data_IF_764066327959
#
_entry.id   IF_764066327959
#
_cell.length_a   1.000
_cell.length_b   1.000
_cell.length_c   1.000
_cell.angle_alpha   90.00
_cell.angle_beta   90.00
_cell.angle_gamma   90.00
#
_symmetry.space_group_name_H-M   'P 1'
#
loop_
_entity.id
_entity.type
_entity.pdbx_description
1 polymer ?
#
# COMPACT_ATOMS: atom_id res chain seq x y z
N UNK A 1 -12.15 -10.10 6.33
CA UNK A 1 -12.54 -9.00 4.84
C UNK A 1 -13.27 -9.71 3.64
N UNK A 2 -12.77 -10.62 2.98
CA UNK A 2 -13.28 -11.06 1.70
C UNK A 2 -14.67 -11.55 2.03
N UNK A 3 -14.93 -12.70 3.08
CA UNK A 3 -16.15 -12.95 3.53
C UNK A 3 -17.21 -11.44 4.11
N UNK A 4 -17.06 -11.07 4.70
CA UNK A 4 -17.68 -9.73 4.83
C UNK A 4 -18.25 -8.93 3.45
N UNK A 5 -17.08 -8.89 2.79
CA UNK A 5 -17.04 -8.19 1.62
C UNK A 5 -18.23 -9.28 0.51
N UNK A 6 -18.01 -10.43 0.92
CA UNK A 6 -19.16 -11.19 -0.30
C UNK A 6 -20.56 -11.10 0.29
N UNK A 7 -20.48 -10.92 1.62
CA UNK A 7 -21.72 -10.97 2.60
C UNK A 7 -22.41 -9.27 2.36
N UNK A 8 -21.78 -8.48 2.24
CA UNK A 8 -22.23 -7.08 1.83
C UNK A 8 -22.95 -7.28 0.30
N UNK A 9 -22.13 -7.40 -0.62
CA UNK A 9 -22.36 -7.54 -1.31
C UNK A 9 -23.52 -8.54 -2.07
N UNK A 10 -23.70 -9.83 -1.64
CA UNK A 10 -24.99 -10.81 -1.27
C UNK A 10 -26.06 -9.93 -0.74
N UNK A 11 -26.10 -9.26 0.10
CA UNK A 11 -27.37 -8.38 0.97
C UNK A 11 -27.49 -7.46 -0.08
N UNK A 12 -29.10 -7.52 0.07
CA UNK A 12 -30.34 -6.29 -0.71
C UNK A 12 -29.83 -5.34 0.32
N UNK A 13 -29.21 -4.13 -0.04
CA UNK A 13 -29.01 -2.81 0.60
C UNK A 13 -29.53 -1.96 -0.14
N UNK A 14 -30.10 -1.31 0.68
CA UNK A 14 -30.50 0.21 -0.15
C UNK A 14 -29.07 1.07 -0.48
N UNK A 15 -29.61 2.33 -1.54
CA UNK A 15 -28.42 2.28 -2.53
C UNK A 15 -27.51 1.97 -2.89
N UNK A 16 -26.51 2.63 -3.41
CA UNK A 16 -25.28 2.41 -4.35
C UNK A 16 -24.57 2.05 -3.87
N UNK A 17 -23.59 0.29 -3.84
CA UNK A 17 -22.22 0.10 -3.18
C UNK A 17 -21.08 0.77 -3.82
N UNK A 18 -20.02 1.49 -3.41
CA UNK A 18 -18.79 1.95 -3.64
C UNK A 18 -17.86 1.00 -2.73
N UNK A 19 -16.83 0.49 -3.09
CA UNK A 19 -15.58 -0.55 -2.65
C UNK A 19 -14.63 0.26 -3.48
N UNK A 20 -13.78 0.74 -2.14
CA UNK A 20 -12.44 1.20 -2.13
C UNK A 20 -11.50 0.47 -1.46
N UNK A 21 -10.43 0.04 -2.46
CA UNK A 21 -8.78 -0.70 -2.02
C UNK A 21 -8.13 -0.25 -2.57
N UNK A 22 -7.13 -1.31 -2.51
CA UNK A 22 -5.61 -0.92 -3.36
C UNK A 22 -5.68 -1.60 -4.74
N UNK A 23 -4.71 -0.63 -5.47
CA UNK A 23 -4.56 -1.25 -6.86
C UNK A 23 -4.68 -3.00 -7.10
N UNK A 24 -3.72 -3.17 -6.05
CA UNK A 24 -3.41 -4.74 -6.15
C UNK A 24 -4.53 -5.68 -6.04
N UNK A 25 -5.31 -5.60 -4.47
CA UNK A 25 -6.82 -6.02 -4.36
C UNK A 25 -7.83 -6.18 -5.74
N UNK A 26 -8.00 -4.74 -6.37
CA UNK A 26 -9.24 -4.51 -7.35
C UNK A 26 -8.84 -5.21 -8.69
N UNK A 27 -7.03 -5.51 -8.71
CA UNK A 27 -6.47 -6.23 -9.87
C UNK A 27 -6.87 -8.04 -10.14
N UNK A 28 -6.79 -8.35 -8.61
CA UNK A 28 -7.08 -9.83 -8.37
C UNK A 28 -8.58 -9.96 -8.41
N UNK A 29 -9.35 -9.16 -8.67
CA UNK A 29 -11.20 -9.43 -8.84
C UNK A 29 -11.17 -10.13 -7.39
N UNK A 30 -10.79 -10.32 -6.66
CA UNK A 30 -10.80 -11.12 -5.43
C UNK A 30 -12.74 -10.20 -4.52
N UNK A 31 -13.32 -10.85 -5.10
CA UNK A 31 -15.06 -11.03 -4.29
C UNK A 31 -16.40 -10.67 -5.15
N UNK A 32 -16.13 -10.64 -6.61
CA UNK A 32 -16.97 -10.41 -7.29
C UNK A 32 -17.19 -11.91 -7.63
N UNK A 33 -18.69 -12.85 -7.34
CA UNK A 33 -19.08 -13.91 -7.51
C UNK A 33 -20.12 -13.06 -9.06
N UNK A 34 -20.27 -14.32 -9.85
CA UNK A 34 -21.14 -13.68 -11.24
C UNK A 34 -22.68 -13.21 -10.93
N UNK A 35 -22.78 -13.68 -9.61
CA UNK A 35 -24.35 -13.57 -9.16
C UNK A 35 -25.30 -13.15 -8.14
N UNK A 36 -24.10 -11.96 -7.58
CA UNK A 36 -24.53 -11.10 -6.73
C UNK A 36 -24.88 -9.64 -7.60
N UNK A 37 -25.65 -8.66 -6.80
CA UNK A 37 -25.84 -7.47 -7.20
C UNK A 37 -24.13 -6.47 -7.35
N UNK A 38 -24.06 -6.46 -8.43
CA UNK A 38 -22.58 -5.98 -8.98
C UNK A 38 -22.70 -4.19 -8.17
N UNK A 39 -21.43 -3.90 -7.52
CA UNK A 39 -21.02 -2.42 -6.80
C UNK A 39 -20.96 -1.60 -8.07
N UNK A 40 -21.56 -0.28 -7.71
CA UNK A 40 -21.59 1.07 -8.57
C UNK A 40 -20.02 0.90 -9.63
N UNK A 41 -19.14 0.66 -8.55
CA UNK A 41 -17.99 0.75 -9.16
C UNK A 41 -16.84 -0.08 -7.79
N UNK A 42 -15.86 -0.52 -8.23
CA UNK A 42 -14.64 -0.94 -7.18
C UNK A 42 -13.50 -0.03 -7.74
N UNK A 43 -13.00 0.98 -7.25
CA UNK A 43 -12.00 2.31 -7.02
C UNK A 43 -11.13 1.94 -6.44
N UNK A 44 -9.70 2.40 -6.92
CA UNK A 44 -8.52 2.28 -6.03
C UNK A 44 -8.42 3.95 -5.03
N UNK A 45 -7.80 4.04 -4.12
CA UNK A 45 -7.42 4.74 -3.25
C UNK A 45 -7.28 5.81 -4.07
N UNK A 46 -6.63 6.01 -4.93
CA UNK A 46 -5.73 7.06 -5.83
C UNK A 46 -7.30 7.72 -6.86
N UNK A 47 -7.99 6.08 -7.22
CA UNK A 47 -9.45 6.70 -7.56
C UNK A 47 -10.48 7.47 -7.40
N UNK A 48 -10.63 7.00 -6.04
CA UNK A 48 -11.51 7.34 -4.89
C UNK A 48 -11.65 8.75 -4.50
N UNK A 49 -10.27 9.39 -4.43
CA UNK A 49 -9.33 10.46 -4.07
C UNK A 49 -9.77 11.22 -5.68
N UNK A 50 -9.39 10.67 -6.63
CA UNK A 50 -10.14 11.94 -7.68
C UNK A 50 -11.25 11.94 -8.25
N UNK A 51 -12.02 11.03 -7.89
CA UNK A 51 -13.69 10.87 -7.89
C UNK A 51 -13.88 12.23 -6.67
N UNK A 52 -13.17 11.74 -5.63
CA UNK A 52 -13.94 13.35 -4.49
C UNK A 52 -13.30 14.95 -4.63
N UNK A 53 -12.48 14.76 -5.66
CA UNK A 53 -11.55 16.05 -6.01
C UNK A 53 -12.46 16.75 -7.12
N UNK A 54 -13.25 15.80 -7.86
CA UNK A 54 -14.23 15.86 -9.38
C UNK A 54 -15.67 16.62 -8.53
N UNK A 55 -15.51 16.37 -6.95
CA UNK A 55 -16.98 16.45 -6.41
C UNK A 55 -16.73 17.52 -5.80
N UNK A 56 -15.46 18.13 -5.19
CA UNK A 56 -15.54 19.42 -4.70
C UNK A 56 -15.05 20.45 -5.30
N UNK A 57 -15.99 21.63 -4.85
CA UNK A 57 -15.97 22.48 -5.83
C UNK A 57 -17.19 23.24 -6.54
N UNK A 58 -17.63 24.42 -6.59
CA UNK A 58 -19.06 24.50 -7.52
C UNK A 58 -19.34 23.73 -8.93
N UNK A 59 -20.55 23.33 -9.15
CA UNK A 59 -20.59 22.95 -10.60
C UNK A 59 -21.33 24.27 -10.88
N UNK A 60 -21.34 24.17 -12.14
CA UNK A 60 -21.80 25.36 -13.32
C UNK A 60 -22.69 25.62 -13.05
N UNK A 61 -23.90 24.86 -11.97
CA UNK A 61 -25.27 25.34 -12.02
C UNK A 61 -25.77 26.32 -10.23
N UNK A 62 -24.57 26.17 -9.59
CA UNK A 62 -24.63 26.67 -8.54
C UNK A 62 -23.19 27.32 -7.60
N UNK A 63 -22.55 27.98 -7.57
CA UNK A 63 -21.26 28.74 -7.19
C UNK A 63 -20.92 28.71 -5.57
N UNK A 64 -22.66 28.66 -4.88
CA UNK A 64 -22.42 28.75 -3.61
C UNK A 64 -22.68 27.03 -2.93
N UNK A 65 -22.07 26.05 -3.65
CA UNK A 65 -22.55 24.59 -3.02
C UNK A 65 -20.76 24.35 -3.17
N UNK A 66 -20.65 23.51 -2.08
CA UNK A 66 -18.95 23.47 -1.66
C UNK A 66 -18.44 22.06 -2.52
N UNK A 67 -19.77 21.26 -2.76
CA UNK A 67 -20.07 19.51 -3.63
C UNK A 67 -21.09 19.78 -4.21
N UNK A 68 -20.68 19.09 -5.32
CA UNK A 68 -21.35 18.74 -6.85
C UNK A 68 -22.38 18.29 -6.22
N UNK A 69 -23.81 18.85 -7.16
CA UNK A 69 -24.69 17.63 -6.99
C UNK A 69 -24.72 16.27 -7.53
N UNK A 70 -24.82 15.38 -7.51
CA UNK A 70 -25.44 14.61 -8.11
C UNK A 70 -26.70 14.55 -9.10
N UNK A 71 -26.84 13.93 -9.99
CA UNK A 71 -27.67 14.05 -11.03
C UNK A 71 -28.24 13.03 -11.86
N UNK A 72 -29.58 11.73 -11.59
CA UNK A 72 -29.26 10.58 -11.92
C UNK A 72 -29.19 10.86 -13.58
N UNK A 73 -28.85 10.19 -14.13
CA UNK A 73 -29.16 10.07 -15.47
C UNK A 73 -28.33 10.58 -16.59
N UNK A 74 -27.36 11.66 -15.77
CA UNK A 74 -26.39 12.48 -15.98
C UNK A 74 -25.30 11.58 -16.89
N UNK A 75 -24.39 11.81 -17.85
CA UNK A 75 -23.41 11.00 -18.24
C UNK A 75 -22.16 11.48 -17.80
N UNK A 76 -22.36 12.10 -16.73
CA UNK A 76 -21.40 12.81 -15.41
C UNK A 76 -20.98 10.87 -14.49
N UNK A 77 -20.31 10.47 -15.06
CA UNK A 77 -19.95 9.50 -14.02
C UNK A 77 -18.80 9.65 -13.12
N UNK A 78 -18.35 10.68 -12.56
CA UNK A 78 -17.73 11.80 -11.77
C UNK A 78 -17.75 11.70 -10.26
N UNK A 79 -19.62 11.80 -10.34
CA UNK A 79 -20.46 12.54 -8.85
C UNK A 79 -20.95 11.37 -8.38
N UNK A 80 -20.77 11.26 -6.88
CA UNK A 80 -20.96 10.50 -6.32
C UNK A 80 -22.70 10.65 -5.93
N UNK A 81 -23.08 9.31 -5.75
CA UNK A 81 -24.91 9.50 -4.95
C UNK A 81 -25.05 10.36 -3.99
N UNK A 82 -25.76 10.30 -3.45
CA UNK A 82 -26.20 10.90 -1.61
C UNK A 82 -26.88 9.62 -1.23
N UNK A 83 -27.35 8.54 -1.96
CA UNK A 83 -28.05 7.44 -1.39
C UNK A 83 -27.00 6.40 -1.53
N UNK A 84 -26.06 6.20 -0.75
CA UNK A 84 -24.74 5.55 -1.14
C UNK A 84 -24.08 4.75 0.26
N UNK A 85 -23.88 3.53 -0.10
CA UNK A 85 -23.21 3.13 0.62
C UNK A 85 -21.37 2.48 0.98
N UNK A 86 -20.93 3.28 1.44
CA UNK A 86 -19.53 3.01 0.62
C UNK A 86 -18.24 2.04 2.06
N UNK A 87 -17.13 1.20 1.31
CA UNK A 87 -16.38 0.44 2.45
C UNK A 87 -15.18 0.56 1.94
N UNK A 88 -14.49 0.90 2.93
CA UNK A 88 -12.96 1.41 2.49
C UNK A 88 -12.12 0.48 3.32
N UNK A 89 -10.85 -0.08 2.79
CA UNK A 89 -10.09 -1.22 3.43
C UNK A 89 -9.25 -0.63 3.63
N UNK A 90 -8.60 -0.52 4.35
CA UNK A 90 -7.71 0.27 5.19
C UNK A 90 -6.56 -0.58 5.22
N UNK A 91 -5.68 -0.23 4.02
CA UNK A 91 -4.21 -0.81 4.38
C UNK A 91 -3.58 -0.88 5.39
N UNK A 92 -2.93 -1.96 5.66
CA UNK A 92 -2.41 -2.08 6.67
C UNK A 92 -0.93 -1.46 6.89
N UNK A 93 -0.27 -0.99 5.40
CA UNK A 93 1.03 -0.05 4.95
C UNK A 93 0.58 1.15 5.41
N UNK A 94 -0.68 1.90 5.35
CA UNK A 94 -1.02 3.16 5.07
C UNK A 94 -0.63 3.85 4.34
N UNK A 95 -0.68 3.60 2.71
CA UNK A 95 -0.04 4.63 2.29
C UNK A 95 -0.73 6.08 2.05
N UNK A 96 -0.28 7.00 1.37
CA UNK A 96 -1.03 8.44 1.34
C UNK A 96 -2.08 8.55 0.79
N UNK A 97 -2.14 7.72 -0.30
CA UNK A 97 -3.69 7.25 -0.93
C UNK A 97 -4.41 7.64 -0.31
N UNK A 98 -4.48 6.14 0.42
CA UNK A 98 -5.37 5.39 1.65
C UNK A 98 -6.21 6.64 2.31
N UNK A 99 -5.47 7.34 2.84
CA UNK A 99 -5.14 8.51 4.00
C UNK A 99 -5.94 9.47 3.48
N UNK A 100 -5.39 10.53 2.57
CA UNK A 100 -5.99 11.27 1.82
C UNK A 100 -7.47 10.65 1.04
N UNK A 101 -7.89 9.32 0.60
CA UNK A 101 -8.79 9.30 0.22
C UNK A 101 -10.02 9.04 1.25
N UNK A 102 -9.41 8.51 2.59
CA UNK A 102 -9.92 8.64 3.71
C UNK A 102 -10.81 10.01 4.28
N UNK A 103 -9.81 10.65 4.35
CA UNK A 103 -10.01 11.65 4.48
C UNK A 103 -10.78 12.71 3.85
N UNK A 104 -10.58 12.80 2.47
CA UNK A 104 -11.33 13.11 1.09
C UNK A 104 -12.93 12.88 1.59
N UNK A 105 -13.15 11.76 1.72
CA UNK A 105 -14.43 10.71 2.24
C UNK A 105 -15.52 10.95 3.14
N UNK A 106 -14.40 11.79 4.15
CA UNK A 106 -14.81 11.88 5.67
C UNK A 106 -15.33 13.34 5.47
N UNK A 107 -14.47 14.32 4.62
CA UNK A 107 -15.07 15.61 4.10
C UNK A 107 -16.16 15.37 3.40
N UNK A 108 -15.92 15.20 2.63
CA UNK A 108 -17.32 15.00 1.44
C UNK A 108 -18.58 14.75 2.12
N UNK A 109 -18.87 13.25 2.29
CA UNK A 109 -19.68 12.89 3.72
C UNK A 109 -20.73 13.75 4.38
N UNK A 110 -19.71 14.13 5.07
CA UNK A 110 -20.45 15.07 6.10
C UNK A 110 -20.72 16.30 5.64
N UNK A 111 -20.29 17.10 4.56
CA UNK A 111 -20.74 18.16 3.31
C UNK A 111 -22.11 17.71 2.96
N UNK A 112 -22.41 16.59 2.36
CA UNK A 112 -23.41 16.20 1.66
C UNK A 112 -24.47 16.08 2.49
N UNK A 113 -24.20 15.17 3.78
CA UNK A 113 -25.13 14.48 4.23
C UNK A 113 -26.76 15.55 5.15
N UNK A 114 -26.15 16.81 4.95
CA UNK A 114 -26.90 18.34 5.32
C UNK A 114 -28.19 18.21 4.20
N UNK A 115 -28.14 17.37 2.78
CA UNK A 115 -28.70 17.53 1.80
C UNK A 115 -30.03 16.65 1.98
N UNK A 116 -31.45 16.71 1.28
CA UNK A 116 -32.26 16.53 1.56
C UNK A 116 -32.30 14.79 0.80
N UNK A 117 -32.05 13.71 1.22
CA UNK A 117 -32.71 12.51 0.76
C UNK A 117 -31.44 12.00 0.85
N UNK A 118 -30.61 12.75 1.63
CA UNK A 118 -28.90 11.87 1.88
C UNK A 118 -29.13 11.01 2.77
N UNK A 119 -28.68 9.80 2.52
CA UNK A 119 -28.54 8.39 3.01
C UNK A 119 -27.00 8.03 2.94
N UNK A 120 -25.89 8.50 3.67
CA UNK A 120 -24.24 8.27 3.26
C UNK A 120 -24.20 7.28 4.62
N UNK A 121 -23.56 6.17 3.98
CA UNK A 121 -23.28 5.17 5.39
C UNK A 121 -21.79 4.74 4.42
N UNK A 122 -20.81 4.54 5.79
CA UNK A 122 -19.05 5.15 5.50
C UNK A 122 -18.86 3.74 6.16
N UNK A 123 -18.35 2.34 6.30
CA UNK A 123 -17.55 1.63 6.82
C UNK A 123 -16.33 1.87 6.28
N UNK A 124 -14.91 1.38 7.53
CA UNK A 124 -13.73 0.86 7.58
C UNK A 124 -13.20 -0.24 7.72
N UNK A 125 -12.81 -1.15 7.02
CA UNK A 125 -12.22 -2.10 7.34
C UNK A 125 -10.84 -2.27 7.42
N UNK A 126 -10.42 -2.71 8.37
CA UNK A 126 -8.80 -2.68 9.04
C UNK A 126 -8.75 -4.04 9.66
N UNK A 127 -7.41 -4.05 9.74
CA UNK A 127 -6.51 -5.45 10.30
C UNK A 127 -5.72 -5.22 11.20
N UNK A 128 -5.36 -3.59 11.34
CA UNK A 128 -4.47 -3.43 12.84
C UNK A 128 -5.22 -3.01 13.56
N UNK A 129 -4.72 -2.85 15.15
CA UNK A 129 -4.94 -2.72 16.47
C UNK A 129 -5.71 -1.23 16.65
N UNK A 130 -4.57 -0.72 15.46
CA UNK A 130 -4.52 0.92 15.94
C UNK A 130 -5.56 1.53 14.76
N UNK A 131 -6.94 1.60 14.23
CA UNK A 131 -7.42 2.22 13.05
C UNK A 131 -8.55 2.19 13.71
N UNK A 132 -8.53 4.08 14.47
CA UNK A 132 -9.77 4.62 15.12
C UNK A 132 -9.07 6.06 13.89
N UNK A 133 -9.16 6.29 12.50
CA UNK A 133 -8.96 6.70 11.63
C UNK A 133 -10.27 7.75 11.44
N UNK A 134 -11.40 6.74 11.34
CA UNK A 134 -12.80 7.37 11.12
C UNK A 134 -13.25 8.35 11.44
N UNK A 135 -13.25 7.37 12.88
CA UNK A 135 -13.50 8.12 14.25
C UNK A 135 -12.94 9.44 14.66
N UNK A 136 -11.38 9.44 14.50
CA UNK A 136 -11.20 10.56 14.71
C UNK A 136 -11.16 11.61 13.44
N UNK A 137 -11.23 11.15 12.20
CA UNK A 137 -11.54 11.90 11.47
C UNK A 137 -12.50 13.05 11.21
N UNK A 138 -14.06 11.94 11.74
CA UNK A 138 -15.23 12.47 12.09
C UNK A 138 -14.89 13.71 13.49
N UNK A 139 -14.33 13.03 14.60
CA UNK A 139 -14.37 13.67 15.95
C UNK A 139 -13.67 15.43 15.70
N UNK A 140 -12.89 15.21 14.33
CA UNK A 140 -12.43 16.98 14.04
C UNK A 140 -13.61 18.11 13.89
N UNK A 141 -14.27 17.42 12.84
CA UNK A 141 -15.70 18.02 12.42
C UNK A 141 -16.76 18.23 12.63
N UNK A 142 -17.50 17.01 13.19
CA UNK A 142 -18.24 16.68 13.76
C UNK A 142 -18.23 16.46 15.25
N UNK A 143 -17.66 16.63 16.13
CA UNK A 143 -17.37 15.67 17.86
C UNK A 143 -19.00 15.18 18.25
N UNK A 144 -20.14 15.48 17.66
CA UNK A 144 -20.86 14.61 18.12
C UNK A 144 -21.89 13.85 17.60
N UNK A 145 -21.12 13.62 16.54
CA UNK A 145 -21.52 11.98 15.68
C UNK A 145 -20.67 10.69 16.47
N UNK A 146 -20.93 9.87 16.57
CA UNK A 146 -20.01 8.44 16.91
C UNK A 146 -20.11 7.45 15.92
N UNK A 147 -18.68 6.75 15.80
CA UNK A 147 -18.29 5.84 15.28
C UNK A 147 -18.61 4.33 15.78
N UNK A 148 -19.75 3.60 15.33
CA UNK A 148 -19.66 2.53 15.91
C UNK A 148 -18.32 1.46 15.69
N UNK A 149 -17.57 0.44 16.10
CA UNK A 149 -16.46 -0.82 15.98
C UNK A 149 -17.07 -1.61 16.71
N UNK A 150 -16.49 -2.70 15.65
CA UNK A 150 -17.14 -4.01 16.17
C UNK A 150 -15.62 -4.30 15.88
N UNK A 151 -15.02 -5.41 16.74
CA UNK A 151 -13.88 -6.16 16.77
C UNK A 151 -14.14 -7.74 16.19
N UNK A 152 -13.76 -8.02 14.89
CA UNK A 152 -14.31 -9.50 14.31
C UNK A 152 -12.94 -10.48 14.85
N UNK A 153 -11.91 -9.93 15.39
CA UNK A 153 -10.85 -10.74 15.55
C UNK A 153 -11.26 -11.98 16.51
N UNK A 154 -12.24 -12.35 17.77
CA UNK A 154 -12.86 -12.66 18.79
C UNK A 154 -12.64 -14.56 17.96
N UNK A 155 -13.52 -14.55 16.79
CA UNK A 155 -12.84 -15.72 16.27
C UNK A 155 -11.75 -16.53 15.75
N UNK A 156 -10.69 -15.95 16.37
CA UNK A 156 -9.32 -16.55 15.30
C UNK A 156 -9.07 -18.35 15.95
N UNK A 157 -9.43 -18.75 14.88
CA UNK A 157 -9.32 -19.63 14.66
C UNK A 157 -7.59 -20.25 14.22
N UNK A 158 -6.69 -20.72 14.74
CA UNK A 158 -5.30 -20.83 14.53
C UNK A 158 -5.04 -21.03 13.00
N UNK A 159 -4.59 -20.22 12.31
CA UNK A 159 -3.75 -20.35 10.86
C UNK A 159 -3.51 -21.87 10.53
N UNK A 160 -2.82 -22.60 11.80
CA UNK A 160 -1.79 -23.66 11.47
C UNK A 160 -2.53 -24.92 11.81
N UNK A 161 -3.77 -24.76 12.16
CA UNK A 161 -4.77 -25.73 12.48
C UNK A 161 -4.95 -27.20 11.68
N UNK A 162 -4.73 -27.24 10.43
CA UNK A 162 -4.41 -27.95 9.64
C UNK A 162 -3.54 -28.05 8.12
N UNK A 163 -2.26 -27.31 9.01
CA UNK A 163 -1.08 -27.45 8.31
C UNK A 163 -0.11 -28.19 9.05
N UNK A 164 0.65 -28.96 8.16
CA UNK A 164 1.90 -29.45 8.72
C UNK A 164 3.05 -28.85 8.94
N UNK A 165 3.60 -28.43 10.14
CA UNK A 165 4.61 -27.86 10.73
C UNK A 165 6.05 -28.01 10.86
N UNK A 166 7.06 -27.56 10.15
CA UNK A 166 7.97 -27.88 10.31
C UNK A 166 8.86 -26.80 10.55
N UNK A 167 10.13 -27.16 11.10
CA UNK A 167 11.24 -26.46 12.35
C UNK A 167 12.44 -26.28 11.13
N UNK A 168 13.13 -25.49 10.73
CA UNK A 168 14.06 -25.55 10.09
C UNK A 168 15.56 -24.35 10.69
N UNK A 169 16.61 -25.26 10.46
CA UNK A 169 17.34 -24.58 10.94
C UNK A 169 18.51 -22.97 10.47
N UNK A 170 17.47 -23.71 8.64
CA UNK A 170 18.25 -22.21 8.23
C UNK A 170 17.32 -22.91 6.44
N UNK A 171 17.71 -21.86 5.41
CA UNK A 171 16.93 -22.31 4.02
C UNK A 171 17.36 -23.25 3.28
N UNK A 172 18.80 -23.78 3.40
CA UNK A 172 18.73 -25.31 3.42
C UNK A 172 18.30 -26.23 4.06
N UNK A 173 17.57 -26.63 5.42
CA UNK A 173 16.76 -27.62 5.71
C UNK A 173 15.37 -27.69 5.17
N UNK A 174 15.17 -26.15 5.47
CA UNK A 174 13.86 -26.32 4.59
C UNK A 174 13.33 -26.28 2.38
N UNK A 175 15.21 -26.67 1.96
CA UNK A 175 14.80 -26.83 0.72
C UNK A 175 14.93 -28.56 1.25
N UNK A 176 15.30 -29.08 1.92
CA UNK A 176 15.77 -30.58 2.15
C UNK A 176 14.02 -30.91 2.27
N UNK A 177 13.22 -30.47 2.99
CA UNK A 177 11.92 -30.44 3.50
C UNK A 177 11.10 -31.25 2.14
N UNK A 178 11.13 -29.76 1.15
CA UNK A 178 10.88 -29.66 -0.47
C UNK A 178 10.97 -30.63 -1.30
N UNK A 179 12.39 -30.64 -1.26
CA UNK A 179 13.36 -32.03 -2.53
C UNK A 179 13.20 -32.72 -1.77
N UNK A 180 12.48 -33.85 -0.61
CA UNK A 180 12.34 -34.84 -0.03
C UNK A 180 10.82 -35.43 -0.59
N UNK A 181 10.13 -33.99 -0.64
CA UNK A 181 8.36 -34.03 -1.20
C UNK A 181 8.41 -34.49 -2.70
N UNK A 182 9.53 -33.65 -3.29
CA UNK A 182 9.22 -34.16 -4.62
C UNK A 182 9.68 -35.47 -5.48
N UNK A 183 10.80 -35.80 -4.09
CA UNK A 183 10.98 -37.61 -4.62
C UNK A 183 9.95 -38.48 -4.18
N UNK A 184 9.06 -38.20 -3.05
CA UNK A 184 8.10 -39.06 -2.64
C UNK A 184 7.13 -38.86 -3.39
N UNK A 185 6.60 -37.75 -3.95
CA UNK A 185 5.37 -37.99 -4.42
C UNK A 185 5.63 -36.30 -6.00
N UNK A 186 6.19 -37.35 -6.97
CA UNK A 186 6.95 -36.60 -8.01
C UNK A 186 5.70 -36.14 -9.14
N UNK A 187 4.61 -36.89 -9.03
CA UNK A 187 2.94 -36.59 -9.74
C UNK A 187 2.43 -35.74 -9.51
N UNK A 188 2.59 -35.18 -7.92
CA UNK A 188 1.97 -34.35 -7.00
C UNK A 188 2.44 -32.49 -7.43
N UNK A 189 1.16 -32.09 -7.72
CA UNK A 189 2.30 -30.39 -8.12
C UNK A 189 1.91 -29.32 -7.06
N UNK A 190 3.33 -28.79 -6.90
CA UNK A 190 3.56 -28.09 -5.55
C UNK A 190 3.55 -26.35 -5.93
N UNK A 191 2.96 -25.68 -4.72
CA UNK A 191 3.85 -24.22 -5.10
C UNK A 191 4.09 -23.49 -3.80
N UNK A 192 5.33 -23.09 -3.60
CA UNK A 192 6.13 -22.58 -2.72
C UNK A 192 5.89 -20.74 -2.85
N UNK A 193 5.18 -21.10 -1.62
CA UNK A 193 5.31 -19.43 -1.03
C UNK A 193 5.98 -18.58 -0.18
N UNK A 194 6.84 -18.17 -0.78
CA UNK A 194 8.20 -17.50 0.04
C UNK A 194 7.88 -16.05 0.01
N UNK A 195 8.21 -15.60 1.57
CA UNK A 195 8.18 -13.96 2.10
C UNK A 195 9.56 -14.02 2.40
N UNK A 196 11.05 -14.70 2.12
CA UNK A 196 11.96 -13.98 2.10
C UNK A 196 12.68 -14.24 0.23
N UNK A 197 13.28 -13.58 -0.02
CA UNK A 197 14.15 -13.56 -1.33
C UNK A 197 15.18 -14.99 -1.31
N UNK A 198 14.75 -15.64 -2.59
CA UNK A 198 15.59 -17.55 -2.40
C UNK A 198 16.84 -16.52 -2.71
N UNK A 199 17.82 -17.52 -1.66
CA UNK A 199 19.22 -17.72 -2.54
C UNK A 199 19.36 -18.54 -3.54
N UNK A 200 19.32 -18.32 -4.92
CA UNK A 200 19.24 -18.90 -5.88
C UNK A 200 20.84 -19.97 -5.85
N UNK A 201 21.45 -19.10 -5.92
CA UNK A 201 22.95 -19.01 -5.96
C UNK A 201 23.24 -20.51 -5.23
N UNK A 202 23.18 -20.59 -3.81
CA UNK A 202 23.01 -20.96 -2.77
C UNK A 202 22.39 -22.36 -2.63
N UNK A 203 21.56 -22.26 -1.49
CA UNK A 203 20.85 -23.47 -0.94
C UNK A 203 19.51 -24.07 -1.96
N UNK A 204 19.31 -23.14 -2.45
CA UNK A 204 18.19 -23.57 -3.68
C UNK A 204 18.48 -24.26 -5.25
N UNK A 205 20.22 -24.14 -5.38
CA UNK A 205 20.34 -24.81 -6.90
C UNK A 205 19.99 -25.89 -6.95
N UNK A 206 19.77 -26.89 -6.15
CA UNK A 206 19.29 -28.26 -6.27
C UNK A 206 17.89 -28.23 -6.95
N UNK A 207 17.10 -27.70 -6.42
CA UNK A 207 15.54 -27.26 -7.10
C UNK A 207 15.67 -26.91 -8.59
N UNK A 208 16.08 -25.94 -8.97
CA UNK A 208 16.59 -25.12 -9.98
C UNK A 208 17.06 -25.64 -11.33
N UNK A 209 18.28 -26.66 -10.81
CA UNK A 209 19.03 -28.29 -11.31
C UNK A 209 18.02 -29.16 -11.68
N UNK A 210 17.56 -29.65 -10.69
CA UNK A 210 16.51 -30.51 -11.24
C UNK A 210 15.04 -31.15 -11.47
N UNK A 211 14.87 -29.99 -11.11
CA UNK A 211 13.06 -29.26 -11.31
C UNK A 211 12.59 -28.32 -12.13
N UNK A 212 13.64 -27.83 -12.66
CA UNK A 212 13.12 -26.87 -13.43
C UNK A 212 12.39 -25.74 -13.02
N UNK A 213 12.33 -25.45 -11.98
CA UNK A 213 11.92 -24.15 -11.04
C UNK A 213 11.19 -22.83 -12.18
N UNK A 214 10.25 -22.65 -12.17
CA UNK A 214 9.76 -21.56 -12.47
C UNK A 214 9.67 -20.00 -11.28
N UNK A 215 10.60 -19.49 -11.11
CA UNK A 215 10.51 -18.74 -9.85
C UNK A 215 9.55 -17.09 -10.51
N UNK A 216 8.51 -16.61 -9.35
CA UNK A 216 7.93 -15.48 -10.04
C UNK A 216 7.69 -14.71 -8.42
N UNK A 217 8.30 -13.31 -9.09
CA UNK A 217 8.48 -12.69 -7.42
C UNK A 217 7.04 -11.43 -7.62
N UNK A 218 6.55 -10.82 -6.43
CA UNK A 218 5.89 -10.01 -6.39
C UNK A 218 6.00 -8.93 -5.10
N UNK A 219 5.91 -8.24 -5.58
CA UNK A 219 6.53 -6.85 -4.60
C UNK A 219 5.89 -5.55 -5.08
N UNK A 220 4.58 -5.24 -6.05
CA UNK A 220 4.34 -4.31 -6.36
C UNK A 220 2.68 -4.75 -6.59
N UNK A 221 1.87 -3.52 -6.71
CA UNK A 221 0.47 -3.89 -7.31
C UNK A 221 1.04 -4.14 -8.88
N UNK A 222 1.74 -4.03 -9.54
CA UNK A 222 2.00 -3.92 -11.20
C UNK A 222 2.17 -5.46 -11.45
N UNK A 223 2.51 -5.87 -10.05
CA UNK A 223 2.72 -7.65 -10.33
C UNK A 223 1.77 -8.56 -10.09
N UNK A 224 0.17 -8.13 -10.41
CA UNK A 224 -1.08 -8.56 -10.39
C UNK A 224 -1.32 -9.46 -11.35
N UNK A 225 -0.71 -9.30 -12.26
CA UNK A 225 -0.98 -10.62 -13.47
C UNK A 225 0.43 -11.61 -13.31
N UNK A 226 1.22 -11.43 -12.47
CA UNK A 226 2.22 -12.17 -11.88
C UNK A 226 1.06 -13.45 -11.43
N UNK A 227 0.55 -12.86 -10.39
CA UNK A 227 -0.38 -13.89 -9.60
C UNK A 227 -1.72 -14.29 -9.87
N UNK A 228 -2.60 -13.85 -11.10
CA UNK A 228 -3.72 -13.95 -11.61
C UNK A 228 -3.04 -15.66 -12.65
N UNK A 229 -1.70 -15.29 -13.15
CA UNK A 229 -1.62 -16.53 -13.93
C UNK A 229 -0.85 -17.73 -13.32
N UNK A 230 -1.09 -17.42 -12.15
CA UNK A 230 -0.84 -18.98 -10.99
C UNK A 230 -1.56 -19.63 -9.99
N UNK A 231 -2.66 -18.47 -9.65
CA UNK A 231 -4.05 -18.87 -9.09
C UNK A 231 -3.99 -19.98 -9.25
N UNK A 232 -4.35 -20.41 -10.74
CA UNK A 232 -5.09 -21.95 -11.29
C UNK A 232 -3.70 -22.51 -12.16
N UNK A 233 -3.67 -23.64 -11.65
CA UNK A 233 -1.99 -23.97 -11.85
C UNK A 233 -2.59 -24.59 -13.68
N UNK A 234 -1.09 -24.16 -14.42
CA UNK A 234 -0.97 -24.61 -16.07
C UNK A 234 -0.53 -26.03 -15.69
N UNK A 235 -1.35 -26.90 -16.58
CA UNK A 235 -1.14 -28.63 -16.70
C UNK A 235 0.40 -28.89 -16.62
N UNK A 236 1.32 -28.02 -16.97
CA UNK A 236 2.36 -28.03 -17.48
C UNK A 236 3.59 -27.78 -15.85
N UNK A 237 3.12 -27.10 -14.83
CA UNK A 237 3.83 -26.41 -14.01
C UNK A 237 3.42 -27.78 -12.64
N UNK A 238 4.59 -28.42 -12.70
CA UNK A 238 5.28 -29.21 -11.45
C UNK A 238 5.54 -28.56 -10.28
N UNK A 239 6.24 -27.75 -10.07
CA UNK A 239 6.87 -27.09 -8.84
C UNK A 239 6.57 -25.32 -9.06
N UNK A 240 6.15 -24.91 -9.13
CA UNK A 240 6.33 -23.17 -9.27
C UNK A 240 6.78 -22.32 -7.56
N UNK A 241 7.54 -21.79 -7.93
CA UNK A 241 8.42 -20.58 -6.63
C UNK A 241 7.48 -19.16 -6.75
N UNK A 242 6.72 -18.92 -5.88
CA UNK A 242 6.27 -17.30 -5.46
C UNK A 242 7.37 -16.51 -4.50
N UNK A 243 7.51 -15.47 -4.67
CA UNK A 243 8.19 -14.43 -3.46
C UNK A 243 7.03 -13.76 -3.37
N UNK A 244 6.50 -13.53 -2.10
CA UNK A 244 5.91 -12.29 -1.99
C UNK A 244 6.76 -11.29 -0.80
N UNK A 245 6.57 -10.11 -1.27
CA UNK A 245 7.33 -8.66 -0.48
C UNK A 245 6.39 -8.92 1.38
N UNK A 246 6.74 -9.47 1.97
CA UNK A 246 6.03 -9.21 3.64
C UNK A 246 5.39 -8.47 4.01
N UNK A 247 5.64 -7.24 3.13
CA UNK A 247 5.15 -5.55 3.16
C UNK A 247 4.45 -5.41 2.41
N UNK A 248 3.65 -6.46 1.36
CA UNK A 248 2.74 -5.84 0.54
C UNK A 248 1.38 -6.36 1.11
N UNK A 249 0.39 -5.43 1.42
CA UNK A 249 -0.82 -5.83 1.74
C UNK A 249 -1.63 -6.90 0.82
N UNK A 250 -1.46 -7.83 0.87
CA UNK A 250 -1.79 -8.51 -0.39
C UNK A 250 -2.23 -10.20 0.31
N UNK A 251 -4.17 -9.74 0.73
CA UNK A 251 -4.76 -10.75 0.99
C UNK A 251 -4.69 -12.26 0.70
N UNK A 252 -4.19 -13.35 1.16
CA UNK A 252 -4.36 -14.68 0.77
C UNK A 252 -5.52 -15.04 -0.20
N UNK A 253 -4.72 -15.75 -1.34
CA UNK A 253 -5.46 -16.39 -2.82
C UNK A 253 -5.63 -17.44 -2.18
N UNK A 254 -6.54 -18.40 -2.82
CA UNK A 254 -6.92 -19.64 -2.73
C UNK A 254 -6.36 -20.35 -3.74
N UNK A 255 -5.02 -20.95 -4.23
CA UNK A 255 -4.61 -22.02 -5.52
C UNK A 255 -5.29 -23.21 -5.73
N UNK A 256 -5.60 -23.11 -6.77
CA UNK A 256 -6.45 -24.38 -7.48
C UNK A 256 -5.10 -25.10 -8.50
N UNK A 257 -5.50 -26.45 -8.42
CA UNK A 257 -4.71 -27.61 -9.45
C UNK A 257 -3.51 -27.69 -8.64
N UNK A 258 -3.13 -27.27 -7.15
CA UNK A 258 -1.85 -27.63 -6.63
C UNK A 258 -2.80 -28.96 -5.61
N UNK A 259 -1.38 -29.84 -5.48
CA UNK A 259 -1.74 -30.55 -4.52
C UNK A 259 -1.49 -30.46 -3.12
N UNK A 260 -0.38 -29.59 -3.45
CA UNK A 260 0.93 -29.34 -1.87
C UNK A 260 1.00 -28.06 -1.90
N UNK A 261 0.62 -27.01 -0.64
CA UNK A 261 1.30 -25.91 -0.87
C UNK A 261 2.33 -25.65 0.49
N UNK A 262 3.77 -25.09 0.23
CA UNK A 262 4.49 -24.82 0.90
C UNK A 262 4.50 -23.72 1.33
N UNK A 263 4.80 -22.64 2.61
CA UNK A 263 4.96 -21.74 3.01
C UNK A 263 5.88 -21.42 3.70
N UNK A 264 6.82 -20.33 3.49
CA UNK A 264 8.60 -20.66 3.91
C UNK A 264 7.95 -18.95 4.61
N UNK A 265 8.46 -18.88 5.90
CA UNK A 265 8.12 -17.97 6.55
C UNK A 265 9.18 -16.90 6.53
N UNK A 266 9.01 -15.74 6.44
CA UNK A 266 10.38 -14.63 6.59
C UNK A 266 10.31 -13.52 7.66
N UNK A 267 11.71 -13.65 8.41
CA UNK A 267 11.80 -13.10 9.64
C UNK A 267 12.45 -11.52 8.69
N UNK A 268 13.09 -11.14 8.09
CA UNK A 268 13.29 -9.56 7.37
C UNK A 268 13.15 -9.29 5.83
N UNK A 269 12.92 -8.20 6.28
CA UNK A 269 13.40 -6.93 4.92
C UNK A 269 14.46 -6.84 4.76
N UNK A 270 15.10 -7.27 3.34
CA UNK A 270 16.24 -6.80 2.75
C UNK A 270 16.18 -5.68 2.25
N UNK A 271 17.45 -4.95 2.50
CA UNK A 271 17.07 -3.51 1.93
C UNK A 271 16.19 -2.02 2.19
N UNK A 272 14.95 -2.54 2.97
CA UNK A 272 14.06 -1.61 3.10
C UNK A 272 14.40 0.14 3.61
N UNK A 273 13.81 0.15 2.00
CA UNK A 273 14.01 2.17 2.57
C UNK A 273 13.19 2.58 3.82
N UNK A 274 13.21 3.34 4.48
CA UNK A 274 12.94 3.43 6.18
C UNK A 274 13.37 4.95 6.56
N UNK A 275 12.79 5.67 7.16
CA UNK A 275 13.07 7.11 7.86
C UNK A 275 14.12 6.38 9.21
N UNK A 276 15.38 7.23 8.76
CA UNK A 276 16.23 7.02 10.22
C UNK A 276 15.99 8.50 11.17
N UNK A 277 15.13 7.86 12.22
CA UNK A 277 15.26 9.13 13.21
C UNK A 277 16.87 9.91 13.54
N UNK A 278 17.86 9.27 13.34
CA UNK A 278 19.18 9.65 13.63
C UNK A 278 19.78 10.83 13.08
N UNK A 279 19.24 10.56 11.59
CA UNK A 279 19.82 11.38 10.13
C UNK A 279 19.17 12.52 9.91
N UNK A 280 17.70 12.12 10.24
CA UNK A 280 16.33 12.17 9.51
C UNK A 280 16.30 12.56 7.91
N UNK A 281 16.36 11.16 7.78
CA UNK A 281 16.82 10.93 5.98
C UNK A 281 16.04 9.70 5.95
N UNK A 282 15.93 9.48 4.65
CA UNK A 282 15.63 8.17 4.52
C UNK A 282 16.42 7.29 3.94
N UNK A 283 16.45 6.28 4.79
CA UNK A 283 18.18 5.42 4.39
C UNK A 283 17.60 3.69 4.38
N UNK A 284 18.64 3.09 3.82
CA UNK A 284 17.87 1.61 3.18
C UNK A 284 18.71 0.59 4.04
N UNK A 285 18.31 -0.12 5.13
CA UNK A 285 18.67 -0.97 6.20
C UNK A 285 17.88 -2.51 6.15
N UNK A 286 18.46 -3.74 6.75
CA UNK A 286 17.67 -4.66 6.59
C UNK A 286 16.67 -4.06 8.34
N UNK A 287 15.72 -4.72 8.31
CA UNK A 287 14.09 -4.52 9.70
C UNK A 287 13.79 -6.45 9.41
N UNK A 288 13.50 -6.22 10.75
CA UNK A 288 13.14 -7.64 11.10
C UNK A 288 11.20 -6.99 10.77
N UNK A 289 10.55 -8.60 10.03
CA UNK A 289 9.51 -8.39 10.08
C UNK A 289 8.99 -8.09 11.18
N UNK A 290 7.55 -7.04 11.22
CA UNK A 290 6.64 -6.94 12.51
C UNK A 290 5.61 -8.15 12.64
N UNK A 291 5.10 -7.87 13.76
CA UNK A 291 4.04 -9.23 14.08
C UNK A 291 2.91 -9.01 13.64
N UNK A 292 1.96 -8.16 12.83
CA UNK A 292 1.34 -8.07 11.78
C UNK A 292 1.81 -8.44 10.75
N UNK A 293 3.14 -8.43 10.00
CA UNK A 293 3.61 -8.41 8.63
C UNK A 293 3.74 -10.38 9.15
N UNK A 294 3.82 -10.75 9.93
CA UNK A 294 4.34 -12.35 10.67
C UNK A 294 2.54 -13.29 10.46
N UNK A 295 2.12 -12.53 11.43
CA UNK A 295 0.04 -12.75 11.40
C UNK A 295 -0.10 -12.98 9.53
N UNK A 296 -0.02 -11.58 9.36
CA UNK A 296 -0.60 -12.00 7.38
C UNK A 296 0.20 -12.93 6.70
N UNK A 297 1.53 -13.30 6.98
CA UNK A 297 2.52 -14.81 6.53
C UNK A 297 1.97 -15.94 6.30
N UNK A 298 1.62 -15.83 8.06
CA UNK A 298 0.52 -17.63 8.48
C UNK A 298 -0.73 -17.36 8.15
N UNK A 299 -1.19 -16.36 7.78
CA UNK A 299 -2.54 -16.44 6.76
C UNK A 299 -2.85 -17.22 5.89
N UNK A 300 -1.68 -17.23 4.86
CA UNK A 300 -1.28 -17.90 3.68
C UNK A 300 -1.65 -19.70 3.97
N UNK A 301 -1.48 -20.02 4.72
CA UNK A 301 -1.78 -21.14 5.41
C UNK A 301 -3.30 -21.90 5.16
N UNK A 302 -3.90 -20.72 5.59
CA UNK A 302 -5.77 -21.37 5.21
C UNK A 302 -5.58 -21.53 3.84
N UNK A 303 -5.42 -22.46 3.42
CA UNK A 303 -5.52 -23.41 1.57
C UNK A 303 -6.69 -24.95 1.86
N UNK A 304 -7.76 -24.45 1.31
CA UNK A 304 -8.68 -25.05 1.27
C UNK A 304 -8.56 -26.54 0.24
N UNK A 305 -7.85 -25.90 -1.13
CA UNK A 305 -7.54 -26.88 -2.13
C UNK A 305 -6.42 -27.81 -2.28
N UNK A 306 -5.41 -27.70 -0.98
CA UNK A 306 -4.03 -28.42 -0.86
C UNK A 306 -4.11 -28.67 -0.04
N UNK A 307 -3.11 -29.95 0.73
CA UNK A 307 -2.32 -29.84 1.93
C UNK A 307 -1.05 -28.75 2.08
N UNK A 308 -0.99 -28.12 3.25
CA UNK A 308 -0.49 -27.07 3.56
C UNK A 308 0.77 -27.45 4.52
N UNK A 309 2.01 -27.20 3.96
CA UNK A 309 3.27 -27.11 4.88
C UNK A 309 3.76 -26.29 5.33
N UNK A 310 3.86 -25.79 6.57
CA UNK A 310 4.47 -24.43 6.78
C UNK A 310 5.99 -24.88 7.49
N UNK A 311 7.24 -24.03 7.30
CA UNK A 311 8.55 -23.91 7.35
C UNK A 311 8.73 -22.43 7.95
N UNK A 312 9.23 -23.04 9.03
CA UNK A 312 9.42 -21.76 10.79
C UNK A 312 10.97 -22.04 10.69
N UNK A 313 12.25 -20.96 10.07
CA UNK A 313 13.11 -20.54 10.50
C UNK A 313 13.07 -20.48 11.62
N UNK A 314 14.38 -21.25 12.88
CA UNK A 314 14.78 -21.01 13.85
C UNK A 314 15.25 -19.71 14.53
N UNK A 315 15.89 -18.88 13.41
CA UNK A 315 16.03 -17.51 13.73
C UNK A 315 15.11 -16.62 13.50
N UNK A 316 13.73 -16.59 13.55
CA UNK A 316 12.60 -16.05 13.11
C UNK A 316 11.45 -16.34 15.04
N UNK A 317 11.97 -17.59 16.24
CA UNK A 317 11.41 -17.86 16.89
C UNK A 317 12.15 -17.18 18.24
N UNK A 318 11.84 -16.35 19.30
CA UNK A 318 12.26 -16.15 20.20
C UNK A 318 12.61 -17.25 21.11
N UNK A 319 13.59 -17.56 22.48
CA UNK A 319 13.02 -18.78 23.16
C UNK A 319 12.31 -18.23 24.46
N UNK A 320 10.86 -18.37 24.03
CA UNK A 320 10.00 -18.31 25.19
C UNK A 320 9.95 -19.19 25.43
N UNK A 321 10.02 -19.96 26.93
CA UNK A 321 10.11 -21.02 27.88
C UNK A 321 8.52 -21.73 27.59
N UNK A 322 8.41 -21.52 26.43
CA UNK A 322 6.90 -21.97 26.12
C UNK A 322 6.93 -22.89 25.05
N UNK A 323 6.81 -24.36 24.81
CA UNK A 323 7.08 -24.68 23.63
C UNK A 323 6.02 -24.65 22.20
N UNK A 324 5.31 -24.14 22.34
CA UNK A 324 4.02 -23.61 21.10
C UNK A 324 4.83 -22.59 20.46
N UNK A 325 5.35 -23.01 19.62
CA UNK A 325 6.53 -21.91 18.73
C UNK A 325 5.51 -21.25 17.45
N UNK A 326 4.39 -21.85 17.38
CA UNK A 326 3.99 -20.95 16.78
C UNK A 326 3.12 -19.54 17.15
N UNK A 327 2.74 -19.15 18.31
CA UNK A 327 2.39 -18.54 18.98
C UNK A 327 3.65 -17.48 19.12
N UNK A 328 5.13 -17.97 19.53
CA UNK A 328 6.31 -17.47 19.75
C UNK A 328 6.48 -16.38 18.22
N UNK A 329 6.66 -16.99 17.12
CA UNK A 329 6.62 -16.49 15.91
C UNK A 329 5.55 -14.72 15.68
N UNK A 330 4.23 -15.35 16.26
CA UNK A 330 3.01 -14.56 16.11
C UNK A 330 3.75 -13.06 16.94
N UNK A 331 3.98 -13.44 17.93
CA UNK A 331 4.43 -12.18 19.37
C UNK A 331 5.60 -11.88 18.76
N UNK A 332 6.32 -12.40 18.48
CA UNK A 332 8.19 -11.47 17.96
C UNK A 332 7.80 -10.46 17.04
N UNK A 333 8.39 -9.44 16.97
CA UNK A 333 8.55 -8.28 16.25
C UNK A 333 8.30 -7.25 16.47
N UNK A 334 8.32 -6.22 16.06
CA UNK A 334 7.84 -4.70 15.99
C UNK A 334 6.68 -4.26 15.88
N UNK A 335 5.81 -3.55 16.30
CA UNK A 335 4.80 -3.03 15.36
C UNK A 335 4.71 -2.72 13.82
N UNK A 336 4.01 -2.40 13.01
CA UNK A 336 3.73 -2.27 11.23
C UNK A 336 4.68 -0.92 11.49
N UNK A 337 5.26 -0.44 10.49
CA UNK A 337 5.83 0.18 10.23
C UNK A 337 4.94 0.79 8.73
N UNK A 338 4.40 2.01 9.05
CA UNK A 338 3.61 2.58 8.00
C UNK A 338 4.49 3.45 6.96
N UNK A 339 3.74 3.27 5.54
CA UNK A 339 4.27 3.64 4.37
C UNK A 339 4.33 5.31 4.11
N UNK A 340 3.25 5.65 4.78
CA UNK A 340 3.28 7.18 4.72
C UNK A 340 4.30 7.82 5.66
N UNK A 341 4.27 7.21 6.72
CA UNK A 341 5.17 7.89 7.92
C UNK A 341 6.98 7.50 7.31
N UNK A 342 7.25 6.64 6.50
CA UNK A 342 8.77 6.25 6.26
C UNK A 342 9.57 6.16 4.85
N UNK A 343 8.11 6.88 4.10
CA UNK A 343 8.73 6.91 2.95
C UNK A 343 7.94 8.09 2.19
N UNK A 344 6.64 8.64 2.36
CA UNK A 344 5.97 9.36 1.87
C UNK A 344 5.44 10.80 2.92
N UNK A 345 6.23 10.93 4.11
CA UNK A 345 5.69 11.80 4.46
C UNK A 345 5.94 13.27 4.00
N UNK A 346 7.00 13.70 3.34
CA UNK A 346 7.36 14.93 2.51
C UNK A 346 5.83 15.48 1.78
N UNK A 347 5.18 14.02 0.72
CA UNK A 347 4.50 14.57 -0.15
C UNK A 347 3.38 14.31 0.78
N UNK A 348 2.90 13.66 1.62
CA UNK A 348 1.43 13.19 2.21
C UNK A 348 1.55 14.73 3.09
N UNK A 349 2.36 15.67 3.44
CA UNK A 349 1.98 16.84 4.81
C UNK A 349 2.02 17.57 3.12
N UNK A 350 2.31 17.44 2.03
CA UNK A 350 1.80 18.69 1.13
C UNK A 350 0.58 18.49 0.19
N UNK A 351 0.43 16.93 0.09
CA UNK A 351 -0.93 16.67 0.12
C UNK A 351 -2.48 17.15 1.04
N UNK A 352 -1.78 17.44 1.85
CA UNK A 352 -3.02 17.18 3.02
C UNK A 352 -3.12 19.07 3.12
N UNK A 353 -1.60 19.96 2.63
CA UNK A 353 -1.72 21.41 2.80
C UNK A 353 -2.42 21.58 1.41
N UNK A 354 -2.15 21.19 0.31
CA UNK A 354 -3.12 21.17 -0.57
C UNK A 354 -4.85 21.13 -0.70
N UNK A 355 -5.34 20.41 0.53
CA UNK A 355 -6.55 20.28 0.66
C UNK A 355 -6.98 21.23 1.70
N UNK A 356 -6.50 22.36 1.99
CA UNK A 356 -6.94 23.28 3.23
C UNK A 356 -7.43 24.30 2.36
N UNK A 357 -7.96 24.50 1.27
CA UNK A 357 -8.81 25.14 0.52
C UNK A 357 -10.24 24.39 0.71
N UNK A 358 -10.59 23.16 1.37
CA UNK A 358 -11.44 22.38 1.82
C UNK A 358 -12.12 22.91 2.99
N UNK A 359 -11.16 23.92 4.04
CA UNK A 359 -11.51 24.14 4.92
C UNK A 359 -11.50 23.15 6.34
N UNK A 360 -10.55 22.03 5.93
CA UNK A 360 -10.06 20.90 7.15
C UNK A 360 -9.16 21.16 7.57
N UNK A 361 -9.38 20.50 8.85
CA UNK A 361 -8.13 21.04 9.76
C UNK A 361 -6.83 20.30 9.77
N UNK A 362 -5.47 20.98 8.66
CA UNK A 362 -4.77 20.48 8.21
C UNK A 362 -4.06 19.43 9.55
N UNK A 363 -3.63 20.23 10.86
CA UNK A 363 -2.88 19.79 11.65
C UNK A 363 -3.56 18.21 12.33
N UNK A 364 -4.41 18.39 12.65
CA UNK A 364 -5.25 17.63 13.12
C UNK A 364 -5.25 15.82 12.12
N UNK A 365 -5.93 16.02 11.21
CA UNK A 365 -5.63 15.49 9.83
C UNK A 365 -3.97 14.91 10.06
N UNK A 366 -3.22 16.06 9.84
CA UNK A 366 -1.64 14.99 10.27
C UNK A 366 -1.17 14.56 11.27
N UNK A 367 -1.85 15.04 12.78
CA UNK A 367 -2.28 13.84 13.63
C UNK A 367 -2.87 12.88 13.59
N UNK A 368 -3.97 12.52 12.96
CA UNK A 368 -4.96 11.37 12.79
C UNK A 368 -3.83 9.94 12.09
N UNK A 369 -3.06 10.43 10.83
CA UNK A 369 -2.36 9.88 10.31
C UNK A 369 -0.87 9.23 11.10
N UNK A 370 -0.03 10.28 11.35
CA UNK A 370 1.16 10.59 11.71
C UNK A 370 1.26 10.19 12.97
N UNK A 371 1.63 8.68 13.71
CA UNK A 371 2.09 8.68 14.79
C UNK A 371 2.98 9.12 15.53
N UNK A 372 4.11 9.44 14.79
CA UNK A 372 5.31 10.17 14.93
C UNK A 372 5.76 11.67 15.25
N UNK A 373 5.01 12.30 16.32
CA UNK A 373 4.41 13.99 15.69
C UNK A 373 6.04 14.56 15.81
N UNK A 374 7.18 13.83 16.72
CA UNK A 374 8.45 14.32 15.72
C UNK A 374 9.35 14.70 14.34
N UNK A 375 8.37 13.31 13.57
CA UNK A 375 8.78 13.27 11.78
C UNK A 375 8.27 14.23 11.92
N UNK A 376 7.09 14.13 11.99
CA UNK A 376 6.18 15.51 11.11
C UNK A 376 6.67 16.99 11.54
N UNK A 377 7.33 17.04 12.60
CA UNK A 377 7.92 18.54 13.24
C UNK A 377 8.61 18.54 12.35
N UNK A 378 9.46 18.05 12.01
CA UNK A 378 11.10 18.23 11.43
C UNK A 378 10.90 17.98 9.82
N UNK A 379 9.49 17.05 9.49
CA UNK A 379 9.65 17.07 7.83
C UNK A 379 9.00 18.84 7.16
N UNK A 380 7.52 19.12 8.30
CA UNK A 380 7.08 20.51 7.62
C UNK A 380 8.29 21.68 8.24
N UNK A 381 9.08 21.38 9.27
CA UNK A 381 10.06 22.61 9.09
C UNK A 381 11.23 22.62 8.03
N UNK A 382 11.52 21.05 7.59
CA UNK A 382 12.37 21.08 6.17
C UNK A 382 11.84 21.96 5.16
N UNK A 383 10.17 21.36 4.54
CA UNK A 383 9.61 21.93 3.75
C UNK A 383 9.38 23.53 3.43
N UNK A 384 8.95 24.01 4.98
CA UNK A 384 8.95 25.64 5.18
C UNK A 384 10.69 26.18 5.17
N UNK A 385 11.44 25.74 5.26
CA UNK A 385 12.86 26.29 4.93
C UNK A 385 13.05 26.15 3.86
N UNK A 386 12.48 25.30 2.98
CA UNK A 386 12.48 25.02 1.71
C UNK A 386 11.89 26.28 0.87
N UNK A 387 10.56 26.56 1.94
CA UNK A 387 9.92 27.67 0.86
C UNK A 387 8.66 26.98 -0.06
N UNK A 388 8.82 25.93 0.34
CA UNK A 388 7.44 24.95 -0.29
C UNK A 388 6.25 24.72 0.57
N UNK A 389 6.51 25.15 1.68
CA UNK A 389 5.30 25.40 2.02
C UNK A 389 5.16 26.92 3.21
N UNK A 390 4.27 27.55 3.54
CA UNK A 390 3.72 28.44 4.27
C UNK A 390 2.46 28.85 5.24
N UNK A 391 2.63 28.60 6.60
CA UNK A 391 1.66 28.73 7.47
C UNK A 391 0.68 27.11 7.11
N UNK A 392 1.14 26.60 6.79
CA UNK A 392 0.13 25.14 6.14
C UNK A 392 -0.25 24.97 5.38
N UNK A 393 -0.04 25.94 4.18
CA UNK A 393 -0.38 26.08 2.71
C UNK A 393 0.91 26.01 1.67
N UNK A 394 0.59 25.45 0.61
CA UNK A 394 1.65 25.90 -0.27
C UNK A 394 1.94 26.76 -1.15
N UNK A 395 3.47 26.89 -0.87
CA UNK A 395 3.64 28.25 -1.41
C UNK A 395 4.40 28.37 -2.69
N UNK A 396 3.69 27.82 -3.54
CA UNK A 396 4.16 27.56 -4.96
C UNK A 396 3.32 28.01 -5.61
N UNK A 397 3.50 28.76 -6.91
CA UNK A 397 2.52 29.14 -8.27
C UNK A 397 1.48 27.97 -8.58
N UNK A 398 0.36 29.09 -9.09
CA UNK A 398 -1.02 28.21 -9.13
C UNK A 398 -0.40 26.88 -9.99
N UNK A 399 0.71 27.28 -11.34
CA UNK A 399 0.72 26.03 -12.00
C UNK A 399 1.97 25.09 -11.87
N UNK A 400 2.47 25.56 -10.75
CA UNK A 400 3.50 24.35 -10.06
C UNK A 400 2.73 23.27 -9.00
N UNK A 401 1.89 24.53 -8.00
CA UNK A 401 0.86 23.52 -7.59
C UNK A 401 -0.18 22.23 -8.11
N UNK A 402 -0.36 22.88 -9.20
CA UNK A 402 -0.94 21.61 -10.07
C UNK A 402 -0.34 20.75 -10.68
N UNK A 403 1.22 20.91 -11.07
CA UNK A 403 1.78 20.05 -11.69
C UNK A 403 2.07 18.78 -10.56
N UNK A 404 2.43 19.69 -9.26
CA UNK A 404 3.02 18.69 -8.26
C UNK A 404 2.10 17.80 -7.68
N UNK A 405 0.72 18.02 -7.69
CA UNK A 405 -0.68 17.76 -7.10
C UNK A 405 -0.63 16.48 -8.04
N UNK A 406 -0.49 16.53 -9.10
CA UNK A 406 -0.42 15.37 -10.61
C UNK A 406 0.63 14.43 -10.37
N UNK A 407 1.90 15.11 -10.01
CA UNK A 407 3.20 14.12 -9.94
C UNK A 407 3.33 13.11 -8.96
N UNK A 408 3.21 13.99 -7.36
CA UNK A 408 3.14 13.46 -6.15
C UNK A 408 2.55 11.95 -6.10
N UNK A 409 1.82 11.49 -6.86
CA UNK A 409 1.39 10.13 -7.02
C UNK A 409 1.91 9.56 -7.80
N UNK A 410 2.69 9.77 -8.87
CA UNK A 410 3.19 9.24 -10.29
C UNK A 410 4.96 8.73 -9.61
N UNK A 411 5.07 9.81 -8.45
CA UNK A 411 6.45 9.50 -7.28
C UNK A 411 6.32 8.69 -6.77
N UNK A 412 5.40 7.90 -6.39
CA UNK A 412 5.02 6.82 -5.12
C UNK A 412 5.24 7.61 -3.55
N UNK A 413 4.78 9.68 -4.04
CA UNK A 413 4.39 10.50 -3.02
C UNK A 413 6.05 10.54 -2.23
N UNK A 414 7.12 10.71 -3.04
CA UNK A 414 8.48 11.20 -2.91
C UNK A 414 8.30 12.81 -3.66
N UNK A 415 7.65 13.81 -2.77
CA UNK A 415 8.01 14.88 -2.79
C UNK A 415 9.18 15.60 -3.76
N UNK A 416 10.51 15.14 -3.60
CA UNK A 416 11.79 16.07 -3.69
C UNK A 416 11.62 15.73 -5.62
N UNK A 417 11.20 14.01 -5.79
CA UNK A 417 11.18 13.99 -7.43
C UNK A 417 9.85 14.65 -7.69
N UNK A 418 8.91 14.74 -7.20
CA UNK A 418 7.53 15.47 -7.30
C UNK A 418 8.01 16.91 -7.91
N UNK A 419 8.63 17.78 -6.80
CA UNK A 419 8.36 18.96 -7.36
C UNK A 419 10.10 19.18 -7.96
N UNK A 420 10.90 18.38 -8.20
CA UNK A 420 11.93 18.72 -8.77
C UNK A 420 11.30 18.67 -10.39
N UNK A 421 10.35 17.95 -10.59
CA UNK A 421 9.79 17.63 -11.87
C UNK A 421 8.72 18.88 -12.49
N UNK A 422 7.65 19.14 -11.36
CA UNK A 422 7.23 19.96 -11.26
C UNK A 422 7.53 21.74 -11.41
N UNK A 423 8.51 21.94 -10.88
CA UNK A 423 9.12 23.23 -10.67
C UNK A 423 9.53 23.87 -12.40
N UNK A 424 9.10 25.02 -12.45
CA UNK A 424 9.19 25.62 -13.68
C UNK A 424 10.36 25.64 -14.63
N UNK A 425 10.48 25.43 -15.60
CA UNK A 425 11.90 25.19 -16.51
C UNK A 425 11.83 25.18 -18.17
N UNK A 426 12.76 25.50 -18.90
CA UNK A 426 12.26 25.01 -20.73
C UNK A 426 12.01 23.48 -20.69
N UNK A 427 11.65 23.70 -22.04
CA UNK A 427 10.94 22.63 -22.46
C UNK A 427 11.78 21.07 -22.30
N UNK A 428 13.50 21.97 -22.83
CA UNK A 428 14.34 20.41 -23.01
C UNK A 428 15.05 20.20 -21.45
N UNK A 429 15.35 21.14 -20.58
CA UNK A 429 14.94 20.68 -19.14
C UNK A 429 14.00 20.45 -18.63
N UNK A 430 12.96 20.91 -18.72
CA UNK A 430 11.43 20.19 -18.25
C UNK A 430 11.59 17.98 -18.77
N UNK A 431 12.07 18.02 -19.92
CA UNK A 431 12.26 16.48 -20.42
C UNK A 431 12.95 15.34 -19.53
N UNK A 432 14.10 16.68 -19.52
CA UNK A 432 15.48 15.83 -18.67
C UNK A 432 14.91 15.87 -17.47
N UNK A 433 14.74 16.57 -16.43
CA UNK A 433 14.28 16.23 -15.26
C UNK A 433 13.16 15.04 -15.34
N UNK A 434 11.92 14.80 -16.24
CA UNK A 434 10.86 13.67 -16.01
C UNK A 434 12.06 12.70 -16.24
N UNK A 435 12.70 12.60 -17.07
CA UNK A 435 13.80 10.92 -17.34
C UNK A 435 14.61 11.11 -16.45
N UNK A 436 14.95 11.82 -15.48
CA UNK A 436 16.02 11.68 -14.20
C UNK A 436 15.16 11.30 -13.62
N UNK A 437 13.65 11.74 -12.68
CA UNK A 437 13.24 11.40 -11.77
C UNK A 437 12.68 9.80 -12.25
N UNK A 438 12.30 9.80 -13.26
CA UNK A 438 11.79 8.63 -13.63
C UNK A 438 12.87 7.15 -13.37
N UNK A 439 14.02 7.56 -13.83
CA UNK A 439 15.19 7.09 -13.64
C UNK A 439 15.30 6.40 -11.81
N UNK A 440 15.45 7.46 -11.38
CA UNK A 440 16.17 7.30 -9.96
C UNK A 440 14.58 6.62 -9.08
N UNK A 441 13.21 6.78 -9.49
CA UNK A 441 12.17 6.15 -9.04
C UNK A 441 12.42 4.84 -9.65
N UNK A 442 12.75 4.29 -10.49
CA UNK A 442 12.96 3.18 -10.78
C UNK A 442 14.38 2.31 -10.23
N UNK A 443 15.22 3.27 -8.66
CA UNK A 443 16.08 2.86 -8.55
C UNK A 443 17.22 2.48 -9.64
N UNK A 444 17.87 2.70 -10.70
CA UNK A 444 18.57 2.53 -11.96
C UNK A 444 19.84 3.60 -11.47
N UNK A 445 19.93 4.90 -10.63
CA UNK A 445 21.04 5.35 -10.32
C UNK A 445 21.68 4.35 -9.48
N UNK A 446 21.50 3.10 -9.38
CA UNK A 446 22.22 2.12 -9.01
C UNK A 446 23.35 1.50 -10.09
N UNK A 447 22.28 1.75 -11.35
CA UNK A 447 22.84 1.16 -12.80
C UNK A 447 23.56 1.85 -13.61
N UNK A 448 22.67 3.23 -13.89
CA UNK A 448 23.51 4.15 -14.56
C UNK A 448 23.81 5.61 -14.22
N UNK A 449 25.33 5.17 -14.17
CA UNK A 449 26.34 6.43 -13.94
C UNK A 449 26.56 7.26 -14.89
N UNK A 450 25.90 8.56 -14.57
CA UNK A 450 26.47 9.43 -15.40
C UNK A 450 27.87 9.76 -15.59
N UNK A 451 28.76 9.14 -16.57
CA UNK A 451 30.11 9.36 -16.53
C UNK A 451 30.22 11.43 -17.15
N UNK A 452 30.38 12.09 -16.14
CA UNK A 452 31.12 13.23 -16.71
C UNK A 452 32.43 12.66 -16.66
N UNK A 453 33.23 13.69 -17.98
CA UNK A 453 34.46 13.46 -18.05
C UNK A 453 35.64 14.21 -17.10
N UNK A 454 34.85 15.10 -16.73
CA UNK A 454 35.67 15.57 -15.45
C UNK A 454 34.33 15.65 -14.10
N UNK A 455 34.91 15.71 -12.95
CA UNK A 455 34.25 15.76 -11.71
C UNK A 455 33.71 17.49 -11.72
N UNK A 456 32.41 18.19 -11.75
CA UNK A 456 31.95 19.48 -11.78
C UNK A 456 32.36 19.93 -10.14
N UNK A 457 33.55 20.93 -9.98
CA UNK A 457 33.48 21.19 -8.44
C UNK A 457 32.15 21.89 -8.45
N UNK A 458 31.58 21.99 -6.93
CA UNK A 458 30.29 22.41 -6.89
C UNK A 458 30.04 24.10 -6.81
N UNK A 459 31.57 24.80 -6.74
CA UNK A 459 31.35 26.16 -6.42
C UNK A 459 31.19 26.80 -8.49
N UNK A 460 31.96 25.76 -9.35
CA UNK A 460 32.06 26.13 -10.49
C UNK A 460 31.02 27.32 -11.24
N UNK A 461 31.22 27.47 -12.10
CA UNK A 461 30.48 28.39 -13.06
C UNK A 461 29.59 27.35 -13.58
N UNK A 462 29.90 26.66 -14.21
CA UNK A 462 28.79 25.75 -14.22
C UNK A 462 27.82 24.81 -13.63
N UNK A 463 28.56 24.48 -12.34
CA UNK A 463 27.58 24.14 -10.96
C UNK A 463 26.58 25.46 -11.16
N UNK A 464 26.97 26.79 -11.17
CA UNK A 464 25.74 27.75 -10.79
C UNK A 464 24.96 27.69 -11.81
N UNK A 465 25.71 27.70 -12.96
CA UNK A 465 24.47 27.86 -14.16
C UNK A 465 23.44 26.90 -14.17
N UNK A 466 23.84 25.33 -13.92
CA UNK A 466 23.06 24.32 -13.96
C UNK A 466 21.83 24.35 -12.47
N UNK A 467 22.72 24.67 -11.30
CA UNK A 467 21.76 24.93 -10.39
C UNK A 467 20.48 25.93 -10.41
N UNK A 468 21.31 27.52 -10.91
CA UNK A 468 20.39 28.23 -11.40
C UNK A 468 19.88 28.01 -12.89
N UNK A 469 19.46 27.05 -13.90
CA UNK A 469 18.68 26.69 -14.48
C UNK A 469 17.86 25.58 -14.33
N UNK A 470 18.33 25.04 -12.76
CA UNK A 470 17.18 24.35 -12.59
C UNK A 470 16.42 24.55 -11.53
N UNK A 471 16.74 25.67 -10.50
CA UNK A 471 15.81 26.42 -9.91
C UNK A 471 14.83 27.37 -10.54
N UNK A 472 13.45 26.77 -10.60
CA UNK A 472 12.39 27.15 -10.78
C UNK A 472 12.45 28.83 -10.92
N UNK A 473 12.13 29.67 -12.09
CA UNK A 473 12.16 30.82 -12.14
C UNK A 473 11.82 31.78 -11.01
N UNK A 474 12.87 33.05 -10.11
CA UNK A 474 12.15 34.03 -9.00
C UNK A 474 11.64 34.66 -9.78
#
# INVERSE_FOLDING_TARGET
MEMIRQSLISSDHEGELLIVSSDLEIGLGLGLGEDGPQPLAELSFSGALRVLRNNHGAGPDDPRLKWKRYVEGAQNSDVLPVDIFVVLHIDPTLPADCALALTALVEWALGVSSERESNIRVLTLCVDDDCDFLSTLIGLRAPELTVSHLDLAEDDDDPLKDARVYYSMGNRDAVEVISKSLIETPDVPKIIISFCPPDLEGDMEPLVENYRLEERIVSSAEDTGTILNIIERREKDKLVWLTIDPALPLHPVQFRGYGEVYVLLGSHHEHAPCWDNRTHQLVSYTRSTSSDERLFQLSWARQNSAEVHVLLLEESIEPVGDRNSSQSFKICGIRRRRLLENRQLGGFIMAVAELSSWELDVNGVLDCFIRYSLRRKIMKRRLEIQGILDRDQVALSQLEARALRSLLPMFNYDHRLALFVALDSDEIVRRVKIQLAVLVSLGLDKVVRLKLDQEIDPNSSSAKFIFGSCWGFA
#
